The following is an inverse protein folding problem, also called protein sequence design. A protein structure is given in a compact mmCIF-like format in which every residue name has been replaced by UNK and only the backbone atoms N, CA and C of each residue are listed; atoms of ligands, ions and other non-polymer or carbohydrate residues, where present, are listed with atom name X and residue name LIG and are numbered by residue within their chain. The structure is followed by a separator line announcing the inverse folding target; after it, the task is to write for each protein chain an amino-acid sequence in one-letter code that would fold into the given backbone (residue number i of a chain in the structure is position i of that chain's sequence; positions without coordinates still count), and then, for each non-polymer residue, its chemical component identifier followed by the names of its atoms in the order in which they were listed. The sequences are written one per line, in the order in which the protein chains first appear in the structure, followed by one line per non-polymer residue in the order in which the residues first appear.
data_IF_425597299311
#
_entry.id   IF_425597299311
#
_cell.length_a   1.000
_cell.length_b   1.000
_cell.length_c   1.000
_cell.angle_alpha   90.00
_cell.angle_beta   90.00
_cell.angle_gamma   90.00
#
_symmetry.space_group_name_H-M   'P 1'
#
loop_
_entity.id
_entity.type
_entity.pdbx_description
1 polymer ?
#
# COMPACT_ATOMS: atom_id res chain seq x y z
N UNK A 1 21.74 3.21 -21.65
CA UNK A 1 21.98 4.36 -20.79
C UNK A 1 23.43 4.84 -21.01
N UNK A 2 23.77 6.27 -21.78
CA UNK A 2 25.24 6.45 -21.92
C UNK A 2 25.81 6.72 -20.85
N UNK A 3 26.97 6.66 -20.87
CA UNK A 3 27.94 7.03 -19.21
C UNK A 3 28.20 8.19 -19.30
N UNK A 4 28.33 9.25 -20.19
CA UNK A 4 28.04 10.69 -19.83
C UNK A 4 26.93 11.02 -18.38
N UNK A 5 25.66 10.62 -19.17
CA UNK A 5 24.67 11.29 -18.02
C UNK A 5 24.37 10.17 -16.86
N UNK A 6 24.67 8.72 -16.97
CA UNK A 6 25.13 8.35 -15.60
C UNK A 6 25.83 8.92 -14.67
N UNK A 7 27.25 9.34 -15.30
CA UNK A 7 28.25 10.05 -14.49
C UNK A 7 27.36 11.48 -13.92
N UNK A 8 26.99 12.46 -14.88
CA UNK A 8 26.39 13.63 -14.12
C UNK A 8 24.70 13.48 -13.31
N UNK A 9 24.38 12.22 -13.88
CA UNK A 9 23.03 11.83 -12.80
C UNK A 9 24.05 11.63 -10.69
N UNK A 10 25.13 10.98 -10.94
CA UNK A 10 25.77 10.65 -9.83
C UNK A 10 26.24 12.16 -9.25
N UNK A 11 26.71 13.00 -9.78
CA UNK A 11 27.40 14.29 -9.37
C UNK A 11 26.14 15.19 -9.07
N UNK A 12 24.74 15.30 -9.83
CA UNK A 12 23.69 16.05 -8.57
C UNK A 12 23.09 15.18 -7.70
N UNK A 13 23.13 13.57 -7.82
CA UNK A 13 22.67 12.63 -6.28
C UNK A 13 24.16 12.78 -5.26
N UNK A 14 24.90 13.03 -5.63
CA UNK A 14 25.98 13.02 -4.68
C UNK A 14 26.06 14.37 -3.89
N UNK A 15 25.99 15.74 -5.01
CA UNK A 15 25.96 16.87 -4.12
C UNK A 15 24.44 16.78 -2.81
N UNK A 16 25.91 17.90 -2.07
CA UNK A 16 25.39 18.48 -0.60
C UNK A 16 23.63 18.39 -0.44
N UNK A 17 23.01 19.17 -1.46
CA UNK A 17 21.83 19.78 -1.55
C UNK A 17 20.58 18.58 -1.44
N UNK A 18 21.31 16.93 -2.37
CA UNK A 18 20.30 15.83 -2.58
C UNK A 18 20.51 15.28 -1.56
N UNK A 19 21.67 15.08 -0.95
CA UNK A 19 21.85 13.94 0.54
C UNK A 19 20.87 15.09 1.58
N UNK A 20 20.69 16.05 2.05
CA UNK A 20 19.95 17.05 2.81
C UNK A 20 18.80 16.94 2.53
N UNK A 21 18.25 17.04 1.28
CA UNK A 21 16.89 16.81 0.34
C UNK A 21 16.80 14.91 1.11
N UNK A 22 16.98 14.11 1.29
CA UNK A 22 17.10 12.67 1.17
C UNK A 22 16.95 12.45 2.59
N UNK A 23 17.96 13.04 3.18
CA UNK A 23 17.73 12.91 5.08
C UNK A 23 16.58 13.72 5.78
N UNK A 24 15.88 15.11 4.94
CA UNK A 24 14.98 15.10 5.19
C UNK A 24 13.65 14.70 5.01
N UNK A 25 13.76 14.04 3.90
CA UNK A 25 12.34 13.26 3.53
C UNK A 25 12.74 11.64 4.34
N UNK A 26 13.79 11.26 4.54
CA UNK A 26 13.85 10.34 5.36
C UNK A 26 13.04 10.23 6.68
N UNK A 27 13.77 11.50 7.34
CA UNK A 27 13.40 11.96 8.43
C UNK A 27 11.78 12.30 8.69
N UNK A 28 11.08 13.06 7.76
CA UNK A 28 9.91 13.02 7.34
C UNK A 28 8.95 11.57 7.23
N UNK A 29 9.06 10.76 6.49
CA UNK A 29 8.73 9.22 6.68
C UNK A 29 8.71 8.73 8.33
N UNK A 30 9.94 8.84 8.98
CA UNK A 30 10.09 8.23 10.32
C UNK A 30 8.89 8.64 11.31
N UNK A 31 8.75 10.59 11.02
CA UNK A 31 8.37 10.94 11.70
C UNK A 31 6.67 10.87 11.49
N UNK A 32 6.15 10.29 10.43
CA UNK A 32 4.78 9.93 10.20
C UNK A 32 4.77 8.63 10.14
N UNK A 33 4.46 7.63 11.05
CA UNK A 33 4.64 6.51 11.31
C UNK A 33 2.66 5.80 11.11
N UNK A 34 2.31 6.83 10.83
CA UNK A 34 0.77 6.52 10.02
C UNK A 34 0.96 6.18 8.91
N UNK A 35 1.87 6.97 7.89
CA UNK A 35 1.66 6.30 6.54
C UNK A 35 2.02 5.04 6.22
N UNK A 36 0.98 4.89 5.03
CA UNK A 36 0.75 3.63 4.40
C UNK A 36 2.22 2.78 4.06
N UNK A 37 2.34 1.79 4.36
CA UNK A 37 3.55 1.08 4.27
C UNK A 37 3.03 -0.33 3.48
N UNK A 38 3.41 -0.61 2.21
CA UNK A 38 2.97 -1.67 1.43
C UNK A 38 4.57 -2.56 1.39
N UNK A 39 4.71 -3.88 1.53
CA UNK A 39 5.68 -5.14 1.39
C UNK A 39 5.55 -5.39 0.06
N UNK A 40 4.92 -5.00 -0.72
CA UNK A 40 5.13 -5.43 -2.10
C UNK A 40 6.28 -4.81 -2.57
N UNK A 41 7.37 -5.36 -3.06
CA UNK A 41 8.19 -5.04 -4.08
C UNK A 41 7.87 -4.02 -5.26
N UNK A 42 8.61 -3.65 -6.12
CA UNK A 42 8.16 -2.90 -7.37
C UNK A 42 6.90 -3.61 -8.39
N UNK A 43 6.18 -4.55 -7.65
CA UNK A 43 5.56 -5.90 -8.68
C UNK A 43 3.99 -4.66 -8.51
N UNK A 44 3.06 -4.81 -9.99
CA UNK A 44 1.72 -4.41 -9.51
C UNK A 44 1.22 -5.40 -8.59
N UNK A 45 -0.60 -4.37 -8.94
CA UNK A 45 -1.47 -5.49 -8.13
C UNK A 45 -1.95 -6.46 -8.77
N UNK A 46 -2.35 -6.08 -9.97
CA UNK A 46 -2.91 -7.36 -11.06
C UNK A 46 -1.99 -8.61 -11.10
N UNK A 47 -0.64 -8.00 -10.81
CA UNK A 47 0.43 -9.56 -10.58
C UNK A 47 0.16 -9.78 -9.52
N UNK A 48 0.14 -9.75 -8.52
CA UNK A 48 -0.15 -10.02 -6.87
C UNK A 48 -1.47 -10.89 -7.57
N UNK A 49 -2.19 -10.18 -7.97
CA UNK A 49 -4.23 -11.03 -8.15
C UNK A 49 -3.29 -12.19 -8.70
N UNK A 50 -3.03 -12.16 -9.62
CA UNK A 50 -3.19 -13.15 -10.90
C UNK A 50 -1.86 -14.39 -10.18
N UNK A 51 -0.88 -14.14 -9.32
CA UNK A 51 -0.09 -15.31 -8.67
C UNK A 51 -0.85 -15.82 -7.37
N UNK A 52 -2.10 -15.03 -6.71
CA UNK A 52 -2.71 -15.39 -5.88
C UNK A 52 -4.04 -16.36 -6.32
N UNK A 53 -4.08 -15.99 -7.33
CA UNK A 53 -5.36 -16.57 -8.44
C UNK A 53 -4.55 -17.95 -8.73
N UNK A 54 -3.64 -18.50 -9.22
CA UNK A 54 -2.98 -19.51 -9.77
C UNK A 54 -2.54 -20.39 -8.15
N UNK A 55 -2.06 -19.74 -7.00
CA UNK A 55 -2.22 -20.60 -5.68
C UNK A 55 -3.45 -21.15 -5.10
N UNK A 56 -4.62 -20.08 -4.84
CA UNK A 56 -6.05 -20.19 -4.86
C UNK A 56 -6.49 -21.43 -5.45
N UNK A 57 -6.78 -21.33 -6.83
CA UNK A 57 -7.43 -22.08 -7.69
C UNK A 57 -8.11 -21.03 -7.81
N UNK A 58 -9.10 -20.25 -7.38
CA UNK A 58 -9.89 -19.04 -7.25
C UNK A 58 -9.84 -17.90 -7.61
N UNK A 59 -10.38 -17.10 -7.78
CA UNK A 59 -10.79 -15.52 -7.55
C UNK A 59 -10.26 -15.10 -6.17
N UNK A 60 -9.28 -14.40 -5.91
CA UNK A 60 -8.99 -13.62 -4.18
C UNK A 60 -9.61 -13.22 -3.90
N UNK A 61 -10.28 -12.93 -2.93
CA UNK A 61 -11.31 -12.20 -2.35
C UNK A 61 -10.37 -11.06 -2.40
N UNK A 62 -10.75 -9.63 -1.87
CA UNK A 62 -10.27 -8.60 -1.78
C UNK A 62 -9.42 -8.12 -0.35
N UNK A 63 -9.74 -8.70 0.16
CA UNK A 63 -8.95 -9.09 1.73
C UNK A 63 -7.94 -10.22 1.75
N UNK A 64 -7.49 -11.06 1.01
CA UNK A 64 -6.74 -11.76 1.17
C UNK A 64 -5.77 -11.38 0.15
N UNK A 65 -6.07 -10.39 -0.97
CA UNK A 65 -4.92 -9.66 -1.52
C UNK A 65 -4.38 -8.81 -1.06
N UNK A 66 -4.87 -8.46 -0.06
CA UNK A 66 -4.67 -6.48 0.56
C UNK A 66 -3.81 -7.21 1.75
N UNK A 67 -3.42 -8.73 2.14
CA UNK A 67 -3.19 -9.02 3.71
C UNK A 67 -1.60 -10.12 2.88
N UNK A 68 -1.54 -10.02 1.67
CA UNK A 68 -0.47 -10.34 0.86
C UNK A 68 0.74 -9.11 0.50
N UNK A 69 0.09 -8.20 0.71
CA UNK A 69 0.67 -6.62 0.29
C UNK A 69 1.01 -5.34 1.33
N UNK A 70 0.78 -5.98 2.93
CA UNK A 70 0.07 -5.15 4.01
C UNK A 70 0.48 -6.12 5.07
N UNK A 71 0.41 -7.16 5.39
CA UNK A 71 1.48 -8.18 5.85
C UNK A 71 2.85 -8.29 6.10
N UNK A 72 3.34 -8.45 7.58
CA UNK A 72 5.17 -8.61 7.31
C UNK A 72 4.93 -10.10 6.60
N UNK A 73 6.41 -10.35 6.41
CA UNK A 73 6.44 -11.60 5.49
C UNK A 73 7.08 -12.72 7.16
N UNK A 74 6.11 -13.86 6.64
CA UNK A 74 6.40 -14.91 7.91
C UNK A 74 5.40 -14.60 9.66
N UNK A 75 4.56 -13.22 9.44
CA UNK A 75 3.73 -13.72 10.42
C UNK A 75 2.42 -12.88 10.24
N UNK A 76 1.47 -13.11 10.54
CA UNK A 76 0.15 -12.77 10.47
C UNK A 76 -0.09 -11.01 10.95
N UNK A 77 0.95 -10.26 11.18
CA UNK A 77 0.88 -8.96 11.48
C UNK A 77 0.81 -7.86 10.34
N UNK A 78 -0.10 -7.12 10.41
CA UNK A 78 0.24 -5.97 9.87
C UNK A 78 1.30 -5.17 10.12
N UNK A 79 1.99 -4.73 8.74
CA UNK A 79 3.15 -3.46 8.82
C UNK A 79 2.94 -2.13 9.54
N UNK A 80 1.75 -1.85 9.45
CA UNK A 80 1.14 -0.38 10.05
C UNK A 80 -0.25 -0.98 10.87
N UNK A 81 -0.53 -0.47 11.74
CA UNK A 81 -2.15 0.35 12.23
C UNK A 81 -2.86 0.15 11.29
N UNK A 82 -2.47 1.42 10.67
CA UNK A 82 -3.18 2.10 9.87
C UNK A 82 -3.65 0.70 8.76
N UNK A 83 -3.24 0.22 8.04
CA UNK A 83 -3.63 -0.73 6.96
C UNK A 83 -4.75 -2.08 7.73
N UNK A 84 -4.49 -2.40 9.38
CA UNK A 84 -5.05 -3.15 9.95
C UNK A 84 -6.63 -2.83 9.78
N UNK A 85 -6.32 -1.06 10.59
CA UNK A 85 -7.84 -0.43 10.37
C UNK A 85 -8.75 -0.36 8.83
N UNK A 86 -7.72 0.31 7.80
CA UNK A 86 -8.65 0.02 6.66
C UNK A 86 -9.52 -1.11 6.14
N UNK A 87 -8.41 -1.96 6.33
CA UNK A 87 -9.73 -3.38 6.06
C UNK A 87 -10.44 -3.93 7.06
N UNK A 88 -10.45 -3.43 8.14
CA UNK A 88 -11.19 -3.78 9.28
C UNK A 88 -12.56 -3.20 8.99
N UNK A 89 -11.82 -1.62 8.56
CA UNK A 89 -13.59 -0.75 8.23
C UNK A 89 -13.69 -1.11 6.64
N UNK A 90 -13.23 -1.52 5.81
CA UNK A 90 -13.43 -2.03 4.85
C UNK A 90 -14.50 -3.81 4.45
N UNK A 91 -14.05 -4.52 5.84
CA UNK A 91 -14.76 -5.75 5.48
C UNK A 91 -15.98 -5.25 5.95
N UNK A 92 -16.08 -3.89 7.39
CA UNK A 92 -17.19 -3.46 7.78
C UNK A 92 -18.55 -2.93 7.19
N UNK A 93 -17.80 -2.19 6.39
CA UNK A 93 -18.62 -1.65 5.16
C UNK A 93 -18.94 -2.06 4.49
N UNK A 94 -18.39 -3.80 4.08
CA UNK A 94 -18.72 -4.11 3.19
C UNK A 94 -20.25 -5.39 3.85
N UNK A 95 -20.09 -5.58 4.68
CA UNK A 95 -20.76 -6.64 5.57
C UNK A 95 -22.08 -5.93 5.70
N UNK A 96 -21.89 -4.37 6.36
CA UNK A 96 -23.27 -3.76 6.49
C UNK A 96 -24.06 -3.34 5.09
N UNK A 97 -23.35 -2.93 4.21
CA UNK A 97 -23.63 -2.90 2.91
C UNK A 97 -24.61 -4.15 2.18
N UNK A 98 -23.60 -5.29 2.59
CA UNK A 98 -24.37 -6.71 1.17
C UNK A 98 -24.97 -7.74 1.92
N UNK A 99 -23.80 -7.67 3.56
CA UNK A 99 -24.62 -8.92 4.35
C UNK A 99 -23.69 -10.20 3.49
N UNK A 100 -24.26 -11.30 3.84
CA UNK A 100 -23.49 -12.19 3.22
C UNK A 100 -23.38 -12.60 1.98
N UNK A 101 -23.45 -11.51 1.24
CA UNK A 101 -23.16 -11.33 -0.16
C UNK A 101 -21.66 -10.67 -0.65
N UNK A 102 -21.13 -10.42 0.43
CA UNK A 102 -19.67 -9.68 0.72
C UNK A 102 -18.75 -10.35 0.38
N UNK A 103 -18.95 -11.37 0.07
CA UNK A 103 -17.99 -12.67 0.35
C UNK A 103 -17.76 -12.38 -1.41
N UNK A 104 -19.07 -12.20 -2.03
CA UNK A 104 -18.53 -12.77 -3.64
C UNK A 104 -18.33 -11.78 -4.43
N UNK A 105 -18.35 -10.52 -4.05
CA UNK A 105 -17.59 -9.25 -4.64
C UNK A 105 -16.35 -9.15 -4.64
N UNK A 106 -15.65 -8.69 -5.79
CA UNK A 106 -13.89 -8.46 -5.58
C UNK A 106 -13.53 -7.15 -4.86
N UNK A 107 -14.42 -6.10 -5.37
CA UNK A 107 -14.08 -4.59 -4.51
C UNK A 107 -15.01 -3.49 -4.66
N UNK A 108 -15.73 -3.43 -3.48
CA UNK A 108 -16.10 -2.03 -3.48
C UNK A 108 -15.62 -0.63 -3.82
N UNK A 109 -15.47 -0.40 -5.02
CA UNK A 109 -14.79 1.01 -4.88
C UNK A 109 -15.43 1.75 -4.18
N UNK A 110 -16.68 2.46 -3.81
CA UNK A 110 -16.57 3.31 -2.92
C UNK A 110 -16.88 3.22 -1.22
N UNK A 111 -16.92 1.98 -1.14
CA UNK A 111 -16.36 1.71 0.66
C UNK A 111 -15.21 1.72 0.57
N UNK A 112 -14.11 1.10 -0.22
CA UNK A 112 -13.02 1.35 -0.40
C UNK A 112 -12.60 3.03 -0.33
N UNK A 113 -13.24 3.58 -0.77
CA UNK A 113 -12.75 5.56 -1.56
C UNK A 113 -13.26 5.97 0.23
N UNK A 114 -13.96 5.45 0.81
CA UNK A 114 -14.47 5.61 1.61
C UNK A 114 -13.62 5.81 2.93
N UNK A 115 -13.30 4.09 3.15
CA UNK A 115 -12.39 3.54 4.18
C UNK A 115 -10.97 4.34 4.26
N UNK A 116 -10.48 4.07 2.99
CA UNK A 116 -8.84 4.54 2.70
C UNK A 116 -8.62 5.70 3.00
N UNK A 117 -9.34 6.37 3.04
CA UNK A 117 -9.10 8.10 3.05
C UNK A 117 -8.56 8.30 4.13
N UNK A 118 -7.22 9.32 4.41
CA UNK A 118 -6.75 9.96 5.17
C UNK A 118 -7.79 11.32 5.66
N UNK A 119 -7.60 11.71 7.13
CA UNK A 119 -8.95 13.09 6.65
C UNK A 119 -7.98 14.44 6.30
N UNK A 120 -9.27 14.61 5.33
CA UNK A 120 -8.58 15.80 4.54
C UNK A 120 -7.84 16.65 5.21
N UNK A 121 -6.65 16.90 4.68
CA UNK A 121 -5.67 17.98 5.67
C UNK A 121 -6.69 19.33 5.11
N UNK A 122 -7.29 20.25 6.15
CA UNK A 122 -7.77 21.45 5.65
C UNK A 122 -6.49 22.41 5.40
N UNK A 123 -6.92 22.74 4.32
CA UNK A 123 -5.81 23.61 3.88
C UNK A 123 -6.56 24.95 4.55
N UNK A 124 -5.47 25.43 6.16
CA UNK A 124 -5.57 26.57 6.36
C UNK A 124 -4.89 27.95 5.97
#
# INVERSE_FOLDING_TARGET
MRKEYWMELCVIWGGEKWNENSVKAKLNRVAHPKATVHTSDSVSFATHKARLEARLKRPPQFQELFDQTHKKKGTDDYISEKAREVVESYIRGMDERYGDDSQSLELDPDIWVATSRAPKKGHV
#
